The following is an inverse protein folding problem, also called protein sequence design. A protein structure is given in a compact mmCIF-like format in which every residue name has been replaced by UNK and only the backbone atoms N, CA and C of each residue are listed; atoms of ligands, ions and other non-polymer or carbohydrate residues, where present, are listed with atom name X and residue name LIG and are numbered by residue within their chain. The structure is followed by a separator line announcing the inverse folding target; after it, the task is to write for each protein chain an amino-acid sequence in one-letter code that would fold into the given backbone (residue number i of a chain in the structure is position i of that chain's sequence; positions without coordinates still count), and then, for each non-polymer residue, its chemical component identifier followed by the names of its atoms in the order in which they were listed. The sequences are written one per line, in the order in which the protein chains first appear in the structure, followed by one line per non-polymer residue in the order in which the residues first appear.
data_IF_078197907836
#
_entry.id   IF_078197907836
#
_cell.length_a   1.000
_cell.length_b   1.000
_cell.length_c   1.000
_cell.angle_alpha   90.00
_cell.angle_beta   90.00
_cell.angle_gamma   90.00
#
_symmetry.space_group_name_H-M   'P 1'
#
loop_
_entity.id
_entity.type
_entity.pdbx_description
1 polymer ?
#
# COMPACT_ATOMS: atom_id res chain seq x y z
N UNK A 1 -31.89 32.32 8.27
CA UNK A 1 -30.35 32.18 7.36
C UNK A 1 -30.01 30.91 7.61
N UNK A 2 -30.21 29.74 7.32
CA UNK A 2 -29.22 28.80 8.00
C UNK A 2 -28.00 28.66 6.93
N UNK A 3 -26.62 28.63 7.50
CA UNK A 3 -25.70 28.45 6.77
C UNK A 3 -25.41 27.25 6.00
N UNK A 4 -26.07 26.68 5.51
CA UNK A 4 -25.31 25.35 4.85
C UNK A 4 -23.99 25.15 4.34
N UNK A 5 -23.20 25.11 5.47
CA UNK A 5 -21.59 24.53 5.38
C UNK A 5 -21.46 23.72 4.61
N UNK A 6 -20.62 24.27 3.22
CA UNK A 6 -20.52 23.22 2.24
C UNK A 6 -19.59 22.06 2.84
N UNK A 7 -19.99 20.76 2.76
CA UNK A 7 -18.87 19.86 3.48
C UNK A 7 -18.10 19.88 2.45
N UNK A 8 -17.00 20.02 2.62
CA UNK A 8 -15.75 19.79 1.50
C UNK A 8 -15.45 18.55 1.42
N UNK A 9 -15.89 18.42 0.24
CA UNK A 9 -15.09 17.01 -0.99
C UNK A 9 -14.35 16.80 -1.40
N UNK A 10 -12.82 15.44 -0.72
CA UNK A 10 -11.50 15.80 -1.10
C UNK A 10 -11.76 14.51 -1.69
N UNK A 11 -11.81 14.63 -3.44
CA UNK A 11 -11.96 13.46 -4.03
C UNK A 11 -10.37 12.77 -4.34
N UNK A 12 -10.76 11.54 -4.29
CA UNK A 12 -9.44 10.18 -4.75
C UNK A 12 -10.25 9.60 -5.94
N UNK A 13 -9.08 9.28 -6.74
CA UNK A 13 -9.71 8.27 -8.24
C UNK A 13 -8.37 7.51 -8.26
N UNK A 14 -7.39 7.27 -7.83
CA UNK A 14 -6.34 6.61 -8.07
C UNK A 14 -5.90 5.62 -6.70
N UNK A 15 -5.97 4.15 -7.25
CA UNK A 15 -5.81 2.72 -6.09
C UNK A 15 -4.72 2.35 -6.49
N UNK A 16 -3.62 2.01 -5.62
CA UNK A 16 -2.84 1.12 -5.57
C UNK A 16 -3.38 -0.19 -5.15
N UNK A 17 -3.02 -1.07 -6.26
CA UNK A 17 -2.98 -2.39 -5.73
C UNK A 17 -2.35 -3.14 -4.67
N UNK A 18 -2.65 -4.07 -3.70
CA UNK A 18 -1.63 -4.39 -2.71
C UNK A 18 -2.20 -5.81 -1.95
N UNK A 19 -2.11 -6.58 -1.98
CA UNK A 19 -2.04 -8.15 -1.04
C UNK A 19 -3.06 -7.66 0.54
N UNK A 20 -4.23 -8.18 0.18
CA UNK A 20 -5.47 -8.14 1.42
C UNK A 20 -4.80 -8.30 2.57
N UNK A 21 -4.18 -8.95 2.89
CA UNK A 21 -3.34 -9.54 4.22
C UNK A 21 -2.45 -8.34 4.46
N UNK A 22 -1.76 -7.48 3.41
CA UNK A 22 -0.36 -6.50 3.83
C UNK A 22 -1.56 -5.02 3.83
N UNK A 23 -2.45 -5.01 3.20
CA UNK A 23 -3.58 -3.59 3.44
C UNK A 23 -4.16 -3.85 5.01
N UNK A 24 -4.43 -4.87 5.78
CA UNK A 24 -4.01 -5.20 6.50
C UNK A 24 -3.78 -4.99 7.80
N UNK A 25 -2.68 -5.36 7.40
CA UNK A 25 -1.35 -5.06 8.47
C UNK A 25 -0.70 -3.55 8.04
N UNK A 26 -1.01 -2.74 6.95
CA UNK A 26 -0.87 -1.42 6.95
C UNK A 26 -1.99 -0.98 8.01
N UNK A 27 -2.91 -0.99 7.62
CA UNK A 27 -3.98 -0.11 8.38
C UNK A 27 -4.37 -0.80 10.23
N UNK A 28 -3.83 -1.88 10.31
CA UNK A 28 -3.31 -2.18 11.96
C UNK A 28 -2.47 -1.45 12.44
N UNK A 29 -1.89 -0.61 11.57
CA UNK A 29 -0.29 -0.25 12.41
C UNK A 29 0.61 -0.83 12.36
N UNK A 30 1.09 -2.56 11.76
CA UNK A 30 1.50 -2.95 11.92
C UNK A 30 3.28 -3.15 10.68
N UNK A 31 2.92 -2.64 9.62
CA UNK A 31 3.35 -1.80 8.68
C UNK A 31 3.62 -0.44 8.79
N UNK A 32 4.85 -0.01 8.19
CA UNK A 32 4.41 1.50 7.26
C UNK A 32 4.85 1.21 5.95
N UNK A 33 5.68 0.40 5.60
CA UNK A 33 6.29 0.33 4.34
C UNK A 33 6.05 -0.71 2.95
N UNK A 34 5.93 -0.41 2.03
CA UNK A 34 5.55 -1.28 1.00
C UNK A 34 7.14 -1.80 0.18
N UNK A 35 7.40 -2.86 -0.09
CA UNK A 35 8.40 -3.31 -1.15
C UNK A 35 7.85 -3.14 -2.34
N UNK A 36 8.67 -2.55 -3.06
CA UNK A 36 7.89 -2.50 -4.78
C UNK A 36 9.12 -2.71 -5.84
N UNK A 37 9.00 -3.56 -6.90
CA UNK A 37 9.71 -3.69 -8.06
C UNK A 37 9.56 -2.70 -9.29
N UNK A 38 8.08 -2.69 -9.33
CA UNK A 38 7.43 -2.29 -10.74
C UNK A 38 6.53 -3.01 -10.87
N UNK A 39 5.48 -2.75 -11.64
CA UNK A 39 4.57 -3.29 -12.83
C UNK A 39 4.65 -4.22 -14.03
N UNK A 40 4.46 -4.59 -14.84
CA UNK A 40 4.73 -4.92 -15.88
C UNK A 40 4.31 -4.37 -17.02
N UNK A 41 3.78 -3.13 -16.98
CA UNK A 41 3.51 -2.18 -17.73
C UNK A 41 4.15 -0.76 -17.47
N UNK A 42 4.77 -0.47 -16.30
CA UNK A 42 5.43 0.97 -16.10
C UNK A 42 6.62 1.13 -16.95
N UNK A 43 6.75 2.11 -17.20
CA UNK A 43 7.77 2.95 -18.29
C UNK A 43 9.19 2.09 -17.61
N UNK A 44 10.17 1.79 -18.71
CA UNK A 44 11.64 1.00 -18.51
C UNK A 44 12.66 1.46 -17.41
N UNK A 45 11.99 2.42 -16.14
CA UNK A 45 12.42 2.97 -15.03
C UNK A 45 12.13 2.17 -13.95
N UNK A 46 11.46 1.23 -14.19
CA UNK A 46 10.67 0.56 -12.83
C UNK A 46 9.17 1.44 -12.17
N UNK A 47 9.12 0.49 -10.62
CA UNK A 47 7.73 1.55 -10.16
C UNK A 47 8.18 3.03 -9.65
N UNK A 48 7.11 3.96 -10.08
CA UNK A 48 6.83 5.22 -10.32
C UNK A 48 6.57 5.41 -9.98
N UNK A 49 6.62 6.42 -8.16
CA UNK A 49 5.31 6.87 -7.00
C UNK A 49 4.90 8.19 -8.16
N UNK A 50 3.74 7.86 -8.76
CA UNK A 50 3.29 9.41 -9.67
C UNK A 50 2.40 10.53 -8.74
N UNK A 51 1.81 9.28 -7.73
CA UNK A 51 1.00 9.73 -6.82
C UNK A 51 0.92 9.49 -5.36
N UNK A 52 1.17 11.27 -4.51
CA UNK A 52 1.29 11.61 -3.43
C UNK A 52 0.58 10.74 -2.06
N UNK A 53 -1.14 10.44 -3.08
CA UNK A 53 -2.42 10.34 -1.98
C UNK A 53 -2.81 8.87 -2.97
N UNK A 54 -3.58 7.68 -2.96
CA UNK A 54 -3.78 7.14 -3.42
C UNK A 54 -5.01 6.19 -2.34
N UNK A 55 -5.91 5.33 -2.92
CA UNK A 55 -6.66 4.58 -2.38
C UNK A 55 -6.39 3.19 -1.95
N UNK A 56 -5.70 1.78 -1.05
CA UNK A 56 -5.14 0.96 -0.97
C UNK A 56 -6.58 -0.33 -1.84
N UNK A 57 -6.22 -0.74 -2.85
CA UNK A 57 -7.21 -1.79 -3.16
C UNK A 57 -6.58 -2.95 -3.04
N UNK A 58 -7.33 -3.87 -1.99
CA UNK A 58 -6.93 -4.68 -1.75
C UNK A 58 -7.18 -6.16 -2.63
N UNK A 59 -6.04 -7.08 -2.83
CA UNK A 59 -6.33 -7.61 -4.04
C UNK A 59 -6.43 -9.34 -3.28
N UNK A 60 -6.92 -10.15 -3.41
CA UNK A 60 -6.94 -11.58 -2.68
C UNK A 60 -6.34 -12.99 -3.85
N UNK A 61 -6.03 -12.37 -4.83
CA UNK A 61 -5.19 -13.18 -6.08
C UNK A 61 -3.98 -13.27 -6.00
N UNK A 62 -3.09 -14.34 -5.79
CA UNK A 62 -1.56 -14.33 -6.19
C UNK A 62 -0.90 -14.15 -4.85
N UNK A 63 -1.81 -14.14 -3.56
CA UNK A 63 -1.09 -14.50 -2.33
C UNK A 63 -0.83 -15.78 -2.07
N UNK A 64 1.17 -15.50 -1.88
CA UNK A 64 2.01 -16.66 -2.04
C UNK A 64 2.15 -16.40 -0.39
N UNK A 65 1.55 -17.78 0.16
CA UNK A 65 2.10 -18.16 1.89
C UNK A 65 3.61 -17.53 2.22
N UNK A 66 4.17 -18.54 1.31
CA UNK A 66 6.06 -18.34 1.20
C UNK A 66 6.19 -17.13 1.11
N UNK A 67 5.74 -16.19 0.05
CA UNK A 67 6.44 -14.70 0.37
C UNK A 67 6.13 -13.52 1.60
N UNK A 68 5.27 -13.67 2.41
CA UNK A 68 4.33 -13.43 3.55
C UNK A 68 4.86 -13.93 4.89
N UNK A 69 5.69 -12.98 5.10
CA UNK A 69 6.35 -12.98 6.85
C UNK A 69 5.44 -13.71 7.76
N UNK A 70 5.98 -15.10 8.13
CA UNK A 70 5.39 -15.85 9.53
C UNK A 70 4.41 -15.10 10.05
N UNK A 71 4.23 -14.23 10.93
CA UNK A 71 3.94 -13.27 11.49
C UNK A 71 2.55 -12.65 11.28
N UNK A 72 2.55 -12.75 9.40
CA UNK A 72 1.07 -12.77 9.49
C UNK A 72 0.37 -13.77 8.59
N UNK A 73 0.70 -15.01 8.62
CA UNK A 73 0.14 -16.23 8.28
C UNK A 73 -1.16 -16.02 8.95
N UNK A 74 -1.35 -16.02 10.41
CA UNK A 74 -2.45 -16.21 10.93
C UNK A 74 -3.80 -15.22 10.41
N UNK A 75 -3.39 -14.07 10.00
CA UNK A 75 -4.26 -12.90 9.90
C UNK A 75 -4.95 -12.97 8.05
N UNK A 76 -4.15 -14.22 7.39
CA UNK A 76 -4.60 -14.36 5.99
C UNK A 76 -5.53 -14.43 5.87
N UNK A 77 -6.46 -15.96 6.81
CA UNK A 77 -7.72 -15.98 7.04
C UNK A 77 -8.85 -15.15 7.37
N UNK A 78 -8.49 -14.32 7.94
CA UNK A 78 -9.01 -13.01 8.24
C UNK A 78 -9.27 -12.05 7.52
N UNK A 79 -8.15 -11.65 6.58
CA UNK A 79 -8.18 -10.83 5.43
C UNK A 79 -8.85 -11.69 4.41
N UNK A 80 -9.43 -12.34 4.14
CA UNK A 80 -10.59 -13.27 2.92
C UNK A 80 -11.30 -13.59 3.53
N UNK A 81 -11.84 -13.31 4.64
CA UNK A 81 -12.97 -13.21 5.41
C UNK A 81 -13.49 -12.12 5.10
N UNK A 82 -13.50 -10.94 4.84
CA UNK A 82 -13.44 -9.23 4.29
C UNK A 82 -13.93 -9.05 2.69
N UNK A 83 -13.32 -10.47 2.05
CA UNK A 83 -13.39 -10.06 0.60
C UNK A 83 -14.96 -10.07 0.33
N UNK A 84 -14.81 -9.30 -0.53
CA UNK A 84 -16.71 -8.63 -0.82
C UNK A 84 -17.02 -9.65 -2.32
N UNK A 85 -18.41 -9.58 -2.15
CA UNK A 85 -18.34 -10.45 -3.20
C UNK A 85 -17.83 -10.40 -4.62
N UNK A 86 -18.52 -11.08 -5.52
CA UNK A 86 -17.08 -11.37 -6.73
C UNK A 86 -18.20 -9.89 -7.76
N UNK A 87 -17.03 -9.68 -8.86
CA UNK A 87 -16.96 -8.38 -9.41
C UNK A 87 -17.43 -7.17 -8.45
N UNK A 88 -17.34 -7.08 -6.93
CA UNK A 88 -16.72 -5.85 -6.02
C UNK A 88 -16.25 -5.64 -5.45
N UNK A 89 -15.55 -4.73 -5.14
CA UNK A 89 -14.04 -3.90 -4.85
C UNK A 89 -14.75 -3.73 -3.49
N UNK A 90 -14.06 -3.51 -2.35
CA UNK A 90 -14.11 -2.52 -0.90
C UNK A 90 -12.80 -2.10 -0.89
N UNK A 91 -13.00 -0.12 -0.75
CA UNK A 91 -12.26 0.83 -0.60
C UNK A 91 -12.41 1.24 1.20
N UNK A 92 -11.49 0.95 2.30
CA UNK A 92 -11.62 1.39 3.32
C UNK A 92 -10.60 2.33 4.03
N UNK A 93 -9.67 2.42 3.30
CA UNK A 93 -8.23 3.27 3.44
C UNK A 93 -7.78 3.85 2.12
N UNK A 94 -7.33 4.80 2.45
CA UNK A 94 -6.50 6.06 2.02
C UNK A 94 -4.84 6.23 2.23
N UNK A 95 -4.00 6.19 1.63
CA UNK A 95 -2.58 5.90 1.81
C UNK A 95 -2.00 7.76 1.46
N UNK A 96 -0.85 8.44 2.17
CA UNK A 96 -0.58 9.43 1.55
C UNK A 96 0.95 9.00 1.86
N UNK A 97 1.95 8.94 0.91
CA UNK A 97 3.36 8.88 0.97
C UNK A 97 3.93 9.64 1.67
N UNK A 98 4.43 9.30 2.66
CA UNK A 98 5.96 9.69 3.95
C UNK A 98 6.97 9.77 2.82
N UNK A 99 7.48 8.72 2.23
CA UNK A 99 9.14 8.88 2.23
C UNK A 99 9.21 7.67 0.87
N UNK A 100 10.20 7.93 -0.11
CA UNK A 100 10.14 7.15 -0.83
C UNK A 100 12.13 7.15 -1.00
N UNK A 101 12.17 5.60 -1.23
CA UNK A 101 13.67 5.55 -1.17
C UNK A 101 13.55 4.36 -2.45
N UNK A 102 14.87 4.56 -3.84
CA UNK A 102 15.29 3.65 -4.01
C UNK A 102 16.55 2.73 -3.82
N UNK A 103 16.01 1.57 -3.68
CA UNK A 103 17.20 0.42 -2.67
C UNK A 103 18.29 0.07 -3.75
N UNK A 104 19.41 -0.18 -3.78
CA UNK A 104 20.20 -0.81 -4.63
C UNK A 104 21.18 -1.69 -3.82
N UNK A 105 21.27 -1.36 -2.34
CA UNK A 105 21.64 -2.41 -1.58
C UNK A 105 20.93 -3.30 -0.44
N UNK A 106 21.34 -4.67 -1.14
CA UNK A 106 20.02 -5.47 -0.67
C UNK A 106 20.11 -5.67 1.24
N UNK A 107 21.50 -5.53 1.38
CA UNK A 107 21.77 -5.44 2.77
C UNK A 107 20.72 -4.32 4.05
N UNK A 108 20.79 -3.27 2.55
CA UNK A 108 19.88 -2.52 3.73
C UNK A 108 18.48 -3.06 4.19
N UNK A 109 17.97 -3.88 3.58
CA UNK A 109 16.26 -4.13 3.63
C UNK A 109 16.24 -5.29 4.42
N UNK A 110 17.35 -5.74 5.02
CA UNK A 110 17.31 -6.50 6.22
C UNK A 110 17.06 -5.48 7.93
N UNK A 111 17.64 -4.16 7.49
CA UNK A 111 17.48 -3.37 8.20
C UNK A 111 16.07 -3.23 8.59
N UNK A 112 15.73 -3.12 8.00
CA UNK A 112 13.70 -3.53 7.78
C UNK A 112 12.94 -4.10 7.78
N UNK A 113 13.62 -5.15 8.19
CA UNK A 113 12.07 -6.31 7.98
C UNK A 113 10.95 -6.75 8.53
N UNK A 114 10.51 -5.46 9.74
CA UNK A 114 9.89 -5.37 10.54
C UNK A 114 9.26 -4.50 10.02
N UNK A 115 9.62 -3.51 9.26
CA UNK A 115 8.72 -2.61 8.47
C UNK A 115 7.91 -2.98 7.44
N UNK A 116 7.95 -4.19 6.78
CA UNK A 116 6.79 -4.71 5.65
C UNK A 116 6.64 -5.93 6.02
N UNK A 117 5.61 -6.91 4.89
CA UNK A 117 4.96 -7.99 5.50
C UNK A 117 6.00 -8.97 4.47
N UNK A 118 7.09 -8.89 3.78
CA UNK A 118 7.68 -10.12 3.06
C UNK A 118 8.39 -10.95 3.52
N UNK A 119 8.67 -12.15 3.36
CA UNK A 119 9.84 -13.10 3.37
C UNK A 119 11.45 -12.57 3.08
N UNK A 120 12.28 -12.63 3.51
CA UNK A 120 13.63 -12.42 3.20
C UNK A 120 13.38 -13.16 1.58
N UNK A 121 13.10 -14.22 1.55
CA UNK A 121 13.09 -15.21 0.12
C UNK A 121 12.61 -14.21 -1.12
N UNK A 122 11.58 -13.95 -0.62
CA UNK A 122 10.54 -12.66 -1.30
C UNK A 122 11.10 -11.52 -1.31
N UNK A 123 11.49 -10.75 -0.49
CA UNK A 123 12.84 -9.46 -0.88
C UNK A 123 13.93 -9.79 -1.69
N UNK A 124 14.82 -10.93 -1.56
CA UNK A 124 15.40 -10.84 -2.41
C UNK A 124 14.88 -11.13 -3.69
N UNK A 125 13.96 -12.12 -3.92
CA UNK A 125 13.33 -12.43 -5.53
C UNK A 125 12.98 -11.37 -6.17
N UNK A 126 12.07 -10.13 -5.77
CA UNK A 126 11.95 -9.06 -6.03
C UNK A 126 13.56 -7.65 -6.46
N UNK A 127 14.23 -8.07 -5.45
CA UNK A 127 15.62 -6.99 -5.66
C UNK A 127 15.90 -7.49 -6.99
N UNK A 128 16.19 -8.87 -7.45
CA UNK A 128 17.20 -9.41 -8.42
C UNK A 128 16.04 -10.06 -9.73
N UNK A 129 14.92 -9.08 -9.20
CA UNK A 129 13.91 -9.56 -10.95
C UNK A 129 14.30 -8.61 -12.01
N UNK A 130 14.65 -9.19 -12.89
CA UNK A 130 15.05 -8.68 -14.23
C UNK A 130 16.40 -8.55 -14.42
N UNK A 131 16.95 -9.04 -13.46
CA UNK A 131 18.83 -8.62 -13.81
C UNK A 131 18.72 -6.90 -12.96
N UNK A 132 17.97 -6.24 -12.38
CA UNK A 132 18.26 -5.19 -12.24
C UNK A 132 17.81 -4.91 -10.71
N UNK A 133 19.14 -4.91 -9.82
CA UNK A 133 19.60 -4.52 -8.31
C UNK A 133 18.73 -3.91 -7.66
N UNK A 134 17.55 -3.60 -7.87
CA UNK A 134 16.90 -2.42 -7.02
C UNK A 134 15.45 -3.01 -6.52
N UNK A 135 15.31 -1.96 -5.80
CA UNK A 135 13.52 -2.14 -4.94
C UNK A 135 13.43 -0.56 -4.58
N UNK A 136 11.81 -0.10 -4.65
CA UNK A 136 11.78 0.92 -3.77
C UNK A 136 10.98 0.35 -2.71
N UNK A 137 11.22 0.91 -1.76
CA UNK A 137 10.41 1.35 -0.57
C UNK A 137 9.85 2.30 -0.63
N UNK A 138 8.64 2.38 -0.37
CA UNK A 138 7.27 3.23 -0.41
C UNK A 138 6.90 3.21 1.58
N UNK A 139 7.40 4.34 2.08
CA UNK A 139 6.38 4.60 3.20
C UNK A 139 5.25 5.40 3.06
N UNK A 140 4.32 5.24 3.86
CA UNK A 140 3.32 5.69 3.62
C UNK A 140 2.21 5.87 5.05
N UNK A 141 1.59 6.85 5.09
CA UNK A 141 0.71 7.25 6.31
C UNK A 141 -0.69 6.77 5.86
N UNK A 142 -1.32 5.63 6.59
CA UNK A 142 -2.60 5.07 6.21
C UNK A 142 -3.98 5.94 7.10
N UNK A 143 -4.97 6.38 6.38
CA UNK A 143 -5.24 6.50 7.04
C UNK A 143 -7.10 6.16 7.01
N UNK A 144 -8.09 5.79 7.84
CA UNK A 144 -9.68 4.89 7.68
C UNK A 144 -10.51 6.07 6.92
N UNK A 145 -11.25 5.56 5.93
CA UNK A 145 -12.18 6.12 5.41
C UNK A 145 -13.34 6.33 6.25
N UNK A 146 -14.46 7.91 6.37
CA UNK A 146 -15.59 7.60 7.06
C UNK A 146 -16.11 6.44 7.05
N UNK A 147 -16.61 6.03 5.86
CA UNK A 147 -17.43 5.18 5.59
C UNK A 147 -16.68 3.89 4.85
N UNK A 148 -17.44 3.07 4.45
CA UNK A 148 -16.55 1.18 3.30
C UNK A 148 -17.40 2.19 1.95
N UNK A 149 -16.55 2.19 1.08
CA UNK A 149 -17.31 2.19 -0.81
C UNK A 149 -16.35 1.40 -0.89
N UNK A 150 -18.06 0.98 -1.88
CA UNK A 150 -17.90 -0.34 -2.40
C UNK A 150 -18.44 -0.41 -3.47
N UNK A 151 -17.22 -0.82 -4.46
CA UNK A 151 -18.00 -0.05 -6.51
C UNK A 151 -17.59 -1.55 -6.94
N UNK A 152 -18.56 -1.51 -8.42
CA UNK A 152 -17.86 -2.86 -8.84
C UNK A 152 -16.49 -2.67 -9.77
N UNK A 153 -16.41 -4.15 -9.57
CA UNK A 153 -14.64 -4.18 -10.29
C UNK A 153 -14.89 -4.13 -11.83
N UNK A 154 -14.53 -3.14 -12.44
CA UNK A 154 -14.32 -2.73 -14.02
C UNK A 154 -13.47 -3.92 -14.71
N UNK A 155 -13.81 -4.43 -15.87
CA UNK A 155 -12.57 -4.95 -16.45
C UNK A 155 -11.46 -4.66 -16.83
N UNK A 156 -11.02 -3.07 -16.83
CA UNK A 156 -9.69 -3.09 -16.43
C UNK A 156 -8.94 -2.40 -15.48
N UNK A 157 -9.92 -2.83 -14.53
CA UNK A 157 -9.12 -3.01 -13.20
C UNK A 157 -8.21 -4.51 -12.82
N UNK A 158 -8.44 -5.57 -13.58
CA UNK A 158 -8.00 -6.76 -13.85
C UNK A 158 -6.60 -6.77 -13.89
N UNK A 159 -6.19 -7.71 -13.87
CA UNK A 159 -4.59 -8.01 -14.34
C UNK A 159 -3.79 -7.58 -13.46
N UNK A 160 -2.72 -7.82 -14.28
CA UNK A 160 -0.81 -7.17 -13.22
C UNK A 160 -0.53 -5.85 -13.44
N UNK A 161 -1.39 -5.04 -13.05
CA UNK A 161 -1.89 -3.70 -13.12
C UNK A 161 -1.37 -3.35 -11.41
N UNK A 162 -0.39 -2.39 -10.76
CA UNK A 162 -0.21 -1.82 -9.51
C UNK A 162 -1.16 -0.45 -9.66
N UNK A 163 -1.06 0.05 -10.32
CA UNK A 163 -2.09 1.33 -10.20
C UNK A 163 -3.14 1.53 -11.02
N UNK A 164 -4.26 1.54 -10.58
CA UNK A 164 -5.92 1.48 -10.86
C UNK A 164 -6.56 3.11 -10.81
N UNK A 165 -6.79 3.49 -12.12
CA UNK A 165 -7.91 4.64 -12.26
C UNK A 165 -9.30 4.15 -12.02
N UNK A 166 -9.97 4.19 -10.99
CA UNK A 166 -11.21 4.59 -10.91
C UNK A 166 -11.88 4.87 -11.79
N UNK A 167 -13.09 4.45 -11.74
CA UNK A 167 -14.46 5.43 -12.63
C UNK A 167 -14.54 6.61 -11.99
N UNK A 168 -15.07 6.00 -10.59
CA UNK A 168 -15.59 7.27 -9.74
C UNK A 168 -14.86 7.62 -8.70
N UNK A 169 -15.01 8.96 -8.35
CA UNK A 169 -14.30 9.67 -7.64
C UNK A 169 -15.08 9.35 -5.65
N UNK A 170 -13.68 8.55 -5.09
CA UNK A 170 -13.92 8.32 -3.76
C UNK A 170 -13.64 9.62 -2.76
N UNK A 171 -14.64 10.06 -1.70
CA UNK A 171 -14.43 10.93 -1.55
C UNK A 171 -13.61 10.21 0.21
N UNK A 172 -13.03 11.31 0.33
CA UNK A 172 -11.33 10.98 1.33
C UNK A 172 -11.43 11.84 2.29
N UNK A 173 -12.57 12.83 2.79
CA UNK A 173 -12.99 14.15 3.57
C UNK A 173 -13.11 13.48 5.36
N UNK A 174 -12.37 13.53 6.15
CA UNK A 174 -12.58 12.90 7.11
C UNK A 174 -12.08 11.57 7.50
N UNK A 175 -10.96 11.33 6.85
CA UNK A 175 -10.16 9.95 6.92
C UNK A 175 -9.26 10.57 8.08
N UNK A 176 -9.02 9.15 8.97
CA UNK A 176 -8.40 9.43 10.01
C UNK A 176 -7.69 8.45 10.35
N UNK A 177 -6.58 8.88 10.66
CA UNK A 177 -5.07 7.83 10.98
C UNK A 177 -5.23 6.60 11.35
N UNK A 178 -4.59 5.76 11.25
CA UNK A 178 -4.86 4.90 11.82
C UNK A 178 -3.57 4.51 12.87
N UNK A 179 -2.65 5.09 12.89
CA UNK A 179 -1.35 5.48 13.92
C UNK A 179 -1.38 6.84 14.49
N UNK A 180 -1.31 7.18 15.54
CA UNK A 180 -0.72 8.57 15.90
C UNK A 180 0.34 9.14 15.33
N UNK A 181 0.91 10.40 15.28
CA UNK A 181 1.81 10.77 14.59
C UNK A 181 3.56 10.70 15.76
N UNK A 182 3.33 10.38 16.66
CA UNK A 182 4.67 10.24 17.09
C UNK A 182 4.77 8.83 17.09
N UNK A 183 4.15 8.00 16.82
CA UNK A 183 4.60 6.45 16.64
C UNK A 183 4.90 6.41 15.47
N UNK A 184 3.97 6.83 14.29
CA UNK A 184 4.22 7.10 13.13
C UNK A 184 5.97 7.51 12.74
N UNK A 185 5.91 8.72 13.40
CA UNK A 185 7.32 9.60 12.96
C UNK A 185 8.38 8.83 13.67
N UNK A 186 8.47 8.06 14.62
CA UNK A 186 9.67 6.99 15.04
C UNK A 186 10.08 6.18 14.64
N UNK A 187 8.79 5.22 13.98
CA UNK A 187 8.61 4.01 12.70
C UNK A 187 9.75 4.77 11.33
N UNK A 188 9.00 5.64 10.79
CA UNK A 188 9.75 6.43 9.98
C UNK A 188 11.36 6.35 9.91
N UNK A 189 11.62 7.32 11.23
CA UNK A 189 13.20 7.85 11.89
C UNK A 189 13.47 6.43 11.58
N UNK A 190 12.88 5.04 11.93
CA UNK A 190 14.05 3.63 11.52
C UNK A 190 14.25 3.69 10.40
N UNK A 191 13.39 3.69 9.41
CA UNK A 191 13.58 3.44 7.49
C UNK A 191 14.40 4.73 7.41
N UNK A 192 14.50 5.80 7.61
CA UNK A 192 15.56 6.88 7.35
C UNK A 192 16.90 6.62 7.97
N UNK A 193 17.08 6.36 9.14
CA UNK A 193 18.33 5.44 9.49
C UNK A 193 19.29 4.25 9.18
N UNK A 194 18.28 3.57 8.16
CA UNK A 194 18.19 2.19 8.09
C UNK A 194 18.68 2.19 6.45
N UNK A 195 18.22 3.10 5.61
CA UNK A 195 18.06 3.89 4.17
C UNK A 195 18.31 4.64 3.06
N UNK A 196 18.55 5.45 4.55
CA UNK A 196 19.33 7.09 4.02
C UNK A 196 18.30 8.26 4.48
N UNK A 197 18.41 9.68 3.86
CA UNK A 197 17.84 10.65 4.33
C UNK A 197 17.03 10.38 3.11
N UNK A 198 15.43 10.92 3.10
CA UNK A 198 14.49 11.15 2.05
C UNK A 198 14.81 12.39 1.26
N UNK A 199 14.65 11.52 -0.04
CA UNK A 199 15.69 12.58 -1.33
C UNK A 199 13.72 13.46 -1.90
#
# INVERSE_FOLDING_TARGET
MTDTASIAIDPERVALKEWAVLVDALSGGNLIAMIRKGGIRENRGGFDVRHDRFLLYPTYFHEKLHELAERFHSTLEAAHAHRPPEGMIELRYVANVAAVWLVTDLEKLRAIDHEHGLTWGAVESRFRYRDEPRVHVVAVRVARLPAVVTLPEAPRYTGCVSWVKLDEDVDVAGARPVMDDESFAMRLAILESALGPIR
#
